data_IF_151773814752
#
_entry.id   IF_151773814752
#
_cell.length_a   1.000
_cell.length_b   1.000
_cell.length_c   1.000
_cell.angle_alpha   90.00
_cell.angle_beta   90.00
_cell.angle_gamma   90.00
#
_symmetry.space_group_name_H-M   'P 1'
#
loop_
_entity.id
_entity.type
_entity.pdbx_description
1 polymer ?
#
# COMPACT_ATOMS: atom_id res chain seq x y z
N UNK A 1 -42.51 -5.58 -35.84
CA UNK A 1 -41.73 -4.92 -35.65
C UNK A 1 -40.98 -4.39 -34.21
N UNK A 2 -41.83 -3.82 -33.41
CA UNK A 2 -41.33 -2.78 -32.23
C UNK A 2 -41.52 -4.25 -30.45
N UNK A 3 -42.11 -5.21 -31.02
CA UNK A 3 -41.31 -5.85 -29.81
C UNK A 3 -40.10 -6.88 -29.55
N UNK A 4 -39.47 -7.21 -31.07
CA UNK A 4 -38.28 -7.58 -31.01
C UNK A 4 -37.01 -6.65 -29.94
N UNK A 5 -36.98 -5.19 -30.79
CA UNK A 5 -36.19 -4.50 -30.14
C UNK A 5 -36.29 -4.67 -28.54
N UNK A 6 -37.49 -4.20 -28.09
CA UNK A 6 -38.19 -4.62 -27.07
C UNK A 6 -37.57 -5.32 -26.46
N UNK A 7 -37.67 -6.65 -26.88
CA UNK A 7 -37.09 -7.60 -25.44
C UNK A 7 -35.61 -7.84 -25.65
N UNK A 8 -34.64 -7.59 -26.78
CA UNK A 8 -33.80 -7.21 -26.69
C UNK A 8 -32.84 -6.27 -26.10
N UNK A 9 -33.58 -5.19 -25.77
CA UNK A 9 -33.30 -4.03 -24.64
C UNK A 9 -33.47 -4.70 -22.89
N UNK A 10 -34.62 -5.13 -22.97
CA UNK A 10 -34.39 -6.13 -21.43
C UNK A 10 -33.60 -7.20 -21.10
N UNK A 11 -33.11 -8.10 -22.05
CA UNK A 11 -32.67 -8.75 -22.37
C UNK A 11 -31.00 -8.32 -22.19
N UNK A 12 -30.46 -7.35 -22.56
CA UNK A 12 -28.88 -6.51 -22.57
C UNK A 12 -28.64 -5.81 -20.95
N UNK A 13 -29.83 -5.17 -21.38
CA UNK A 13 -30.35 -4.62 -19.66
C UNK A 13 -30.19 -5.60 -18.39
N UNK A 14 -30.69 -7.02 -18.61
CA UNK A 14 -30.81 -8.07 -17.54
C UNK A 14 -28.65 -8.39 -17.37
N UNK A 15 -28.21 -8.95 -18.30
CA UNK A 15 -26.71 -8.73 -18.61
C UNK A 15 -26.25 -8.29 -18.40
N UNK A 16 -26.65 -7.07 -18.61
CA UNK A 16 -25.42 -5.31 -17.75
C UNK A 16 -25.82 -5.83 -16.47
N UNK A 17 -26.99 -5.53 -15.83
CA UNK A 17 -27.50 -5.86 -14.42
C UNK A 17 -26.65 -6.92 -13.97
N UNK A 18 -26.62 -8.16 -14.26
CA UNK A 18 -25.89 -9.44 -13.52
C UNK A 18 -24.55 -8.99 -13.89
N UNK A 19 -23.38 -9.12 -14.74
CA UNK A 19 -22.37 -8.50 -15.12
C UNK A 19 -22.06 -7.48 -14.13
N UNK A 20 -22.47 -6.38 -14.05
CA UNK A 20 -22.57 -5.40 -12.57
C UNK A 20 -22.24 -5.93 -11.16
N UNK A 21 -23.36 -6.87 -10.95
CA UNK A 21 -23.62 -7.23 -9.85
C UNK A 21 -22.35 -7.88 -9.16
N UNK A 22 -21.97 -9.02 -10.44
CA UNK A 22 -20.98 -10.16 -10.32
C UNK A 22 -19.36 -9.07 -9.86
N UNK A 23 -19.24 -8.50 -10.95
CA UNK A 23 -18.23 -7.19 -10.70
C UNK A 23 -18.27 -6.53 -8.87
N UNK A 24 -19.03 -6.22 -9.01
CA UNK A 24 -19.17 -5.51 -7.47
C UNK A 24 -19.14 -6.38 -6.48
N UNK A 25 -19.66 -7.91 -6.16
CA UNK A 25 -18.73 -8.63 -5.35
C UNK A 25 -17.59 -9.03 -5.51
N UNK A 26 -17.11 -9.33 -6.79
CA UNK A 26 -15.58 -9.94 -7.04
C UNK A 26 -14.47 -8.48 -7.26
N UNK A 27 -14.97 -7.50 -7.40
CA UNK A 27 -14.03 -6.61 -7.12
C UNK A 27 -12.62 -6.54 -6.33
N UNK A 28 -12.60 -6.98 -5.09
CA UNK A 28 -11.84 -6.93 -4.67
C UNK A 28 -10.78 -7.81 -4.78
N UNK A 29 -10.82 -9.12 -5.14
CA UNK A 29 -10.70 -10.09 -5.70
C UNK A 29 -9.47 -9.96 -6.80
N UNK A 30 -10.21 -9.16 -8.02
CA UNK A 30 -10.01 -8.48 -9.01
C UNK A 30 -8.98 -7.11 -9.19
N UNK A 31 -9.31 -6.54 -8.02
CA UNK A 31 -8.31 -5.35 -7.26
C UNK A 31 -6.71 -5.75 -7.01
N UNK A 32 -7.20 -6.52 -5.64
CA UNK A 32 -5.76 -7.11 -4.84
C UNK A 32 -5.35 -8.65 -4.98
N UNK A 33 -4.02 -8.23 -5.29
CA UNK A 33 -3.51 -9.54 -5.77
C UNK A 33 -2.03 -9.80 -4.75
N UNK A 34 -2.45 -10.25 -3.17
CA UNK A 34 -1.49 -10.57 -2.29
C UNK A 34 -0.88 -11.35 -2.57
N UNK A 35 0.38 -11.24 -2.67
CA UNK A 35 1.84 -12.56 -2.31
C UNK A 35 1.87 -12.58 -0.85
N UNK A 36 1.29 -13.77 -0.40
CA UNK A 36 1.51 -14.02 1.50
C UNK A 36 2.69 -14.62 2.16
N UNK A 37 3.67 -14.88 1.05
CA UNK A 37 5.15 -15.17 1.24
C UNK A 37 6.07 -14.53 2.34
N UNK A 38 6.38 -14.97 3.27
CA UNK A 38 7.54 -14.64 3.92
C UNK A 38 8.34 -13.98 3.27
N UNK A 39 8.52 -12.92 3.70
CA UNK A 39 9.67 -11.85 3.61
C UNK A 39 10.75 -12.20 4.18
N UNK A 40 11.83 -12.27 3.22
CA UNK A 40 13.23 -13.32 3.34
C UNK A 40 14.81 -11.78 3.81
N UNK A 41 14.23 -10.35 2.93
CA UNK A 41 15.50 -9.81 2.79
C UNK A 41 16.13 -9.84 2.12
N UNK A 42 16.44 -10.68 1.11
CA UNK A 42 17.99 -11.65 0.65
C UNK A 42 17.88 -10.93 -0.33
N UNK A 43 19.03 -10.49 -0.74
CA UNK A 43 19.41 -9.34 -2.22
C UNK A 43 19.37 -7.43 -1.69
N UNK A 44 18.40 -7.61 -0.26
CA UNK A 44 18.83 -5.97 0.13
C UNK A 44 20.31 -5.71 0.70
N UNK A 45 20.99 -4.63 0.46
CA UNK A 45 22.49 -4.23 -0.34
C UNK A 45 22.83 -3.43 1.37
N UNK A 46 21.94 -2.74 1.68
CA UNK A 46 21.46 -1.62 3.15
C UNK A 46 21.00 -2.55 4.09
N UNK A 47 21.79 -1.97 5.66
CA UNK A 47 21.47 -2.41 7.22
C UNK A 47 19.79 -1.95 6.84
N UNK A 48 18.84 -3.01 7.14
CA UNK A 48 17.82 -2.46 7.79
C UNK A 48 17.03 -3.31 8.60
N UNK A 49 15.99 -3.42 9.50
CA UNK A 49 15.52 -3.78 10.77
C UNK A 49 14.05 -4.04 9.84
N UNK A 50 13.60 -5.36 10.26
CA UNK A 50 12.05 -5.75 10.14
C UNK A 50 11.56 -4.77 11.76
N UNK A 51 10.79 -3.97 11.14
CA UNK A 51 9.55 -3.61 12.75
C UNK A 51 8.31 -4.09 12.81
N UNK A 52 7.71 -3.80 13.57
CA UNK A 52 6.48 -4.06 13.66
C UNK A 52 5.71 -2.74 14.33
N UNK A 53 4.49 -2.68 13.75
CA UNK A 53 3.79 -1.55 13.84
C UNK A 53 1.93 -1.98 14.27
N UNK A 54 1.06 -0.99 14.84
CA UNK A 54 -0.11 -1.43 15.16
C UNK A 54 -0.88 -0.77 14.17
N UNK A 55 -2.35 -1.40 14.02
CA UNK A 55 -3.34 -0.53 12.96
C UNK A 55 -4.34 0.26 13.70
N UNK A 56 -4.97 1.12 13.56
CA UNK A 56 -6.27 1.72 14.37
C UNK A 56 -7.21 0.45 14.08
N UNK A 57 -7.35 -0.47 13.75
CA UNK A 57 -8.31 -1.83 13.80
C UNK A 57 -7.46 -2.86 14.24
N UNK A 58 -6.13 -3.12 15.26
CA UNK A 58 -5.30 -3.54 15.92
C UNK A 58 -5.31 -4.78 15.19
N UNK A 59 -4.57 -4.80 14.05
CA UNK A 59 -3.69 -5.95 13.20
C UNK A 59 -2.14 -5.49 13.64
N UNK A 60 -1.60 -6.32 13.76
CA UNK A 60 -0.41 -5.77 13.78
C UNK A 60 0.71 -6.33 12.44
N UNK A 61 1.13 -5.43 11.69
CA UNK A 61 1.78 -5.68 10.61
C UNK A 61 3.35 -5.32 10.71
N UNK A 62 4.27 -5.66 9.46
CA UNK A 62 5.29 -5.50 8.94
C UNK A 62 5.96 -4.73 8.29
N UNK A 63 7.02 -3.80 8.42
CA UNK A 63 7.72 -3.37 7.45
C UNK A 63 9.37 -3.71 7.11
N UNK A 64 9.78 -2.91 6.40
CA UNK A 64 11.49 -2.46 6.86
C UNK A 64 11.78 -1.43 6.76
N UNK A 65 12.82 -1.18 7.91
CA UNK A 65 13.15 -0.05 8.17
C UNK A 65 14.62 0.05 7.85
N UNK A 66 15.32 1.28 6.77
CA UNK A 66 16.61 1.41 6.99
C UNK A 66 16.65 2.94 7.48
N UNK A 67 17.38 3.26 8.37
CA UNK A 67 18.05 4.61 9.03
C UNK A 67 19.37 4.55 8.69
N UNK A 68 19.49 5.63 8.06
CA UNK A 68 20.65 5.85 7.57
C UNK A 68 21.67 7.06 8.00
N UNK A 69 20.53 8.17 8.69
CA UNK A 69 21.21 9.18 9.61
C UNK A 69 19.59 9.97 9.92
N UNK A 70 19.80 9.82 11.19
CA UNK A 70 18.31 10.70 12.05
C UNK A 70 18.20 11.87 11.19
N UNK A 71 19.30 13.04 10.79
CA UNK A 71 18.69 14.10 10.06
C UNK A 71 18.38 14.25 9.08
N UNK A 72 17.80 13.30 8.49
CA UNK A 72 18.00 13.09 6.66
C UNK A 72 16.42 12.77 6.72
N UNK A 73 16.27 13.41 5.58
CA UNK A 73 14.46 13.19 5.11
C UNK A 73 14.03 11.57 4.92
N UNK A 74 13.04 11.13 5.39
CA UNK A 74 12.57 9.84 5.47
C UNK A 74 11.54 9.21 4.48
N UNK A 75 11.59 8.48 3.72
CA UNK A 75 10.64 7.74 2.53
C UNK A 75 9.73 7.27 3.51
N UNK A 76 8.86 7.40 3.43
CA UNK A 76 7.49 6.20 3.60
C UNK A 76 7.13 5.73 2.32
N UNK A 77 7.36 4.35 2.32
CA UNK A 77 7.36 3.77 0.70
C UNK A 77 5.54 2.89 0.98
N UNK A 78 4.99 3.30 0.12
CA UNK A 78 3.53 2.88 -0.12
C UNK A 78 3.42 1.85 -1.19
N UNK A 79 4.20 0.62 -1.55
CA UNK A 79 3.68 -0.21 -2.07
C UNK A 79 2.63 -0.20 -3.27
N UNK A 80 2.78 -0.50 -4.67
CA UNK A 80 1.79 -1.06 -5.40
C UNK A 80 1.19 -2.53 -4.81
N UNK A 81 -0.20 -3.03 -5.91
CA UNK A 81 -0.49 -3.69 -5.55
C UNK A 81 -0.34 -5.81 -5.32
N UNK A 82 0.59 -5.96 -6.71
CA UNK A 82 1.27 -6.96 -6.62
C UNK A 82 2.23 -7.59 -5.96
N UNK A 83 2.67 -8.65 -5.92
CA UNK A 83 4.06 -8.94 -4.71
C UNK A 83 4.00 -9.04 -3.37
N UNK A 84 5.26 -9.00 -2.84
CA UNK A 84 5.48 -8.70 -1.78
C UNK A 84 6.92 -7.97 -0.84
N UNK A 85 7.59 -7.46 -0.07
CA UNK A 85 8.37 -6.72 0.06
C UNK A 85 9.43 -7.12 -0.64
N UNK A 86 10.22 -8.08 -0.93
CA UNK A 86 11.31 -8.97 -1.41
C UNK A 86 11.05 -8.64 -2.94
N UNK A 87 9.95 -8.47 -3.71
CA UNK A 87 9.91 -7.62 -4.99
C UNK A 87 9.72 -6.25 -5.00
N UNK A 88 10.18 -5.46 -4.28
CA UNK A 88 10.92 -3.88 -4.35
C UNK A 88 12.39 -4.51 -3.79
N UNK A 89 13.45 -4.79 -3.56
CA UNK A 89 14.50 -5.08 -3.31
C UNK A 89 15.59 -3.93 -4.00
N UNK A 90 15.21 -4.07 -5.56
CA UNK A 90 16.19 -3.17 -6.51
C UNK A 90 15.91 -1.79 -5.96
N UNK A 91 14.45 -1.57 -5.99
CA UNK A 91 13.43 -0.38 -5.42
C UNK A 91 14.62 0.47 -4.40
N UNK A 92 14.10 -0.71 -3.01
CA UNK A 92 14.73 -0.41 -1.72
C UNK A 92 16.76 -0.08 -2.07
N UNK A 93 17.04 -0.84 -2.75
CA UNK A 93 18.58 -0.82 -3.10
C UNK A 93 19.00 0.54 -3.30
N UNK A 94 18.47 0.97 -4.36
CA UNK A 94 18.32 2.51 -4.87
C UNK A 94 17.79 3.77 -4.13
N UNK A 95 16.44 3.26 -3.18
CA UNK A 95 16.58 4.54 -2.03
C UNK A 95 17.87 4.42 -0.76
N UNK A 96 18.24 3.29 -0.36
CA UNK A 96 19.10 3.26 0.50
C UNK A 96 20.57 3.77 -0.26
N UNK A 97 20.55 4.09 -1.57
CA UNK A 97 21.69 5.15 -2.34
C UNK A 97 21.71 6.17 -2.16
N UNK A 98 20.67 6.79 -1.83
CA UNK A 98 20.07 8.11 -1.64
C UNK A 98 20.71 8.48 -0.44
N UNK A 99 20.80 9.72 -0.23
CA UNK A 99 20.73 10.21 1.07
C UNK A 99 19.81 10.54 2.49
N UNK A 100 18.86 9.26 2.58
CA UNK A 100 17.60 9.19 2.45
C UNK A 100 17.06 8.37 3.85
N UNK A 101 16.62 8.10 4.78
CA UNK A 101 16.19 6.96 5.00
C UNK A 101 14.56 6.68 4.65
N UNK A 102 14.33 5.30 5.11
CA UNK A 102 13.18 4.77 4.30
C UNK A 102 12.00 3.66 5.51
N UNK A 103 10.68 3.98 5.03
CA UNK A 103 10.31 2.73 5.50
C UNK A 103 9.52 2.46 4.80
N UNK A 104 9.60 0.76 3.96
CA UNK A 104 8.21 0.40 3.43
C UNK A 104 7.15 -0.28 4.25
N UNK A 105 6.38 -0.13 4.38
CA UNK A 105 5.10 -0.89 4.55
C UNK A 105 4.85 -1.75 4.24
N UNK A 106 4.73 -3.03 4.41
CA UNK A 106 3.61 -4.09 3.85
C UNK A 106 2.55 -4.28 4.51
N UNK A 107 1.42 -4.33 3.07
CA UNK A 107 -0.12 -4.62 3.36
C UNK A 107 -0.29 -5.65 4.16
N UNK A 108 -2.08 -5.40 4.98
CA UNK A 108 -2.39 -6.29 5.07
C UNK A 108 -2.79 -7.55 4.07
N UNK A 109 -2.51 -8.57 4.64
CA UNK A 109 -2.53 -9.61 3.42
C UNK A 109 -1.36 -10.05 2.59
N UNK A 110 -0.33 -9.18 2.58
CA UNK A 110 0.69 -9.10 1.77
C UNK A 110 1.85 -9.81 2.81
N UNK A 111 3.35 -10.31 2.03
CA UNK A 111 4.03 -10.59 2.74
C UNK A 111 4.23 -11.36 4.31
N UNK A 112 3.41 -11.88 4.50
CA UNK A 112 3.01 -12.95 5.71
C UNK A 112 1.94 -12.39 6.74
N UNK A 113 1.59 -10.80 6.30
CA UNK A 113 0.80 -10.32 7.46
C UNK A 113 -0.38 -10.58 7.54
N UNK A 114 -1.32 -10.43 8.70
CA UNK A 114 -2.77 -10.71 9.13
C UNK A 114 -3.50 -9.76 7.76
N UNK A 115 -4.62 -10.52 8.19
CA UNK A 115 -5.88 -9.29 7.83
C UNK A 115 -6.27 -9.55 6.11
N UNK A 116 -7.05 -8.43 5.47
CA UNK A 116 -7.12 -8.86 4.31
C UNK A 116 -7.55 -7.26 3.28
N UNK A 117 -6.85 -7.34 1.88
CA UNK A 117 -7.21 -6.05 2.01
C UNK A 117 -8.22 -5.16 1.53
N UNK A 118 -7.87 -3.82 1.81
CA UNK A 118 -9.57 -2.97 1.68
C UNK A 118 -8.92 -1.74 1.17
N UNK A 119 -9.80 -0.66 0.73
CA UNK A 119 -9.57 0.76 0.27
C UNK A 119 -9.15 1.11 1.85
N UNK A 120 -9.88 1.47 2.97
CA UNK A 120 -9.65 1.96 4.12
C UNK A 120 -8.97 1.06 5.14
N UNK A 121 -8.19 -0.10 4.92
CA UNK A 121 -7.84 -0.67 5.38
C UNK A 121 -6.33 -0.29 4.99
N UNK A 122 -6.14 -0.54 3.72
CA UNK A 122 -4.59 0.03 3.64
C UNK A 122 -4.24 1.54 3.93
N UNK A 123 -5.14 2.38 4.11
CA UNK A 123 -5.44 3.73 4.64
C UNK A 123 -4.78 3.69 6.30
N UNK A 124 -5.77 2.52 6.64
CA UNK A 124 -5.20 2.24 8.29
C UNK A 124 -3.63 1.91 8.57
N UNK A 125 -3.60 0.66 7.07
CA UNK A 125 -1.90 0.48 7.31
C UNK A 125 -0.99 1.64 7.53
N UNK A 126 -0.99 2.43 6.25
CA UNK A 126 -0.32 3.62 6.01
C UNK A 126 -0.03 4.75 7.30
N UNK A 127 -0.90 4.72 8.14
CA UNK A 127 -1.33 5.05 9.08
C UNK A 127 -0.75 4.80 10.52
N UNK A 128 -0.61 3.36 10.14
CA UNK A 128 0.28 2.69 11.66
C UNK A 128 1.38 2.91 11.24
N UNK A 129 2.07 2.62 9.97
CA UNK A 129 3.65 3.24 9.64
C UNK A 129 3.95 4.59 9.81
N UNK A 130 2.83 5.04 9.50
CA UNK A 130 3.38 7.09 9.92
C UNK A 130 3.05 7.23 11.60
N UNK A 131 2.15 6.20 12.44
CA UNK A 131 2.43 6.71 13.59
C UNK A 131 4.04 5.96 13.80
N UNK A 132 4.27 5.01 13.66
CA UNK A 132 5.26 4.33 14.23
C UNK A 132 6.50 5.33 13.87
N UNK A 133 6.80 5.62 12.21
CA UNK A 133 7.98 6.84 12.76
C UNK A 133 7.60 8.30 13.34
N UNK A 134 6.59 8.61 13.86
CA UNK A 134 6.18 9.43 14.45
C UNK A 134 6.64 9.24 16.16
N UNK A 135 6.26 8.16 16.73
CA UNK A 135 6.64 7.25 17.52
C UNK A 135 8.48 7.39 17.62
N UNK A 136 9.26 7.30 16.44
CA UNK A 136 10.79 7.55 16.47
C UNK A 136 11.47 8.61 16.87
N UNK A 137 10.33 9.76 16.83
CA UNK A 137 10.90 11.70 16.57
C UNK A 137 11.01 11.53 15.45
N UNK A 138 10.49 11.22 13.95
CA UNK A 138 10.38 11.97 12.87
C UNK A 138 9.34 12.25 12.82
N UNK A 139 9.33 13.03 12.45
CA UNK A 139 7.75 14.09 12.67
C UNK A 139 7.55 14.16 10.71
N UNK A 140 6.47 14.70 10.51
CA UNK A 140 5.68 14.44 9.20
C UNK A 140 5.95 15.52 8.49
N UNK A 141 6.71 16.60 8.96
CA UNK A 141 7.93 17.29 7.75
C UNK A 141 9.21 17.12 7.64
N UNK A 142 9.60 16.08 7.90
CA UNK A 142 10.74 15.33 7.33
C UNK A 142 10.48 13.91 6.62
N UNK A 143 9.14 13.26 6.65
CA UNK A 143 8.69 12.68 5.60
C UNK A 143 7.92 12.75 4.30
N UNK A 144 8.79 12.23 3.90
CA UNK A 144 7.86 12.18 1.86
C UNK A 144 7.31 10.55 1.72
N UNK A 145 5.82 10.66 1.29
CA UNK A 145 5.14 10.13 0.98
C UNK A 145 5.54 9.86 -0.48
N UNK A 146 5.73 8.42 -0.55
CA UNK A 146 6.42 7.51 -2.03
C UNK A 146 5.97 6.47 -2.23
N UNK A 147 4.49 6.84 -3.15
CA UNK A 147 3.34 5.89 -3.81
C UNK A 147 3.21 5.02 -4.76
N UNK A 148 3.82 3.93 -4.84
CA UNK A 148 3.44 3.18 -6.22
C UNK A 148 2.18 2.30 -6.67
N UNK A 149 1.95 2.67 -8.01
CA UNK A 149 0.43 2.07 -8.15
C UNK A 149 -0.49 2.87 -7.29
N UNK A 150 -1.07 1.26 -6.89
CA UNK A 150 -2.35 1.48 -5.86
C UNK A 150 -1.68 2.38 -4.57
N UNK A 151 -0.21 2.34 -4.37
CA UNK A 151 0.03 3.39 -3.03
C UNK A 151 -0.25 4.69 -3.55
N UNK A 152 -0.11 5.25 -4.85
CA UNK A 152 -0.27 6.35 -5.07
C UNK A 152 -1.72 7.09 -4.38
N UNK A 153 -2.89 6.15 -4.57
CA UNK A 153 -4.22 6.91 -4.09
C UNK A 153 -3.81 6.69 -2.38
N UNK A 154 -3.25 5.64 -1.71
CA UNK A 154 -2.92 5.78 -0.27
C UNK A 154 -2.24 6.99 0.04
N UNK A 155 -1.09 7.61 -0.64
CA UNK A 155 -0.42 8.61 -0.59
C UNK A 155 -0.71 9.75 -0.72
N UNK A 156 -1.68 9.85 -1.71
CA UNK A 156 -2.53 10.86 -1.71
C UNK A 156 -3.77 11.28 -0.42
N UNK A 157 -4.20 10.16 -0.30
CA UNK A 157 -5.66 9.62 0.95
C UNK A 157 -4.88 10.36 2.46
N UNK A 158 -3.55 9.98 2.61
CA UNK A 158 -2.85 10.23 3.77
C UNK A 158 -2.39 11.77 3.86
N UNK A 159 -1.91 12.43 2.76
CA UNK A 159 -1.46 13.58 2.03
C UNK A 159 -2.19 14.85 2.14
N UNK A 160 -3.06 14.72 2.55
CA UNK A 160 -4.59 15.68 2.13
C UNK A 160 -4.71 16.44 3.80
N UNK A 161 -4.59 15.90 4.61
CA UNK A 161 -4.30 16.50 6.16
C UNK A 161 -3.52 16.71 6.67
N UNK A 162 -2.08 16.47 6.49
CA UNK A 162 -1.26 16.73 6.85
C UNK A 162 0.45 17.28 6.02
N UNK A 163 1.40 17.78 6.85
CA UNK A 163 2.22 18.57 5.95
C UNK A 163 3.48 17.49 6.40
N UNK A 164 3.33 16.83 5.22
CA UNK A 164 4.93 16.39 5.00
C UNK A 164 6.04 17.11 4.17
N UNK A 165 6.87 16.46 3.92
CA UNK A 165 7.85 17.08 3.02
C UNK A 165 7.69 17.18 2.23
N UNK A 166 7.01 15.79 1.75
CA UNK A 166 6.42 15.85 -0.06
C UNK A 166 5.88 15.18 -0.42
N UNK A 167 5.39 14.59 -1.69
CA UNK A 167 4.48 13.36 -2.22
C UNK A 167 5.03 13.29 -3.37
N UNK A 168 5.34 12.04 -3.28
CA UNK A 168 5.84 11.30 -5.16
C UNK A 168 4.88 10.33 -5.38
N UNK A 169 4.14 10.63 -6.76
CA UNK A 169 3.47 9.51 -6.69
C UNK A 169 3.22 8.90 -8.15
#
# INVERSE_FOLDING_TARGET
MNNIYIKSFFLLLIIYVGVTVVIYFYQRKLLYHPFSAQITGEGLIHKFETISFDTSDNLKLKGWFHLKNSNKKTVLFLHGNAGNLDNRIDKLNSLGNMDVNFLIVAWRGYSGNPGKPSEEGLYKDALGGLKWLNEKGISNDQIILYGESLGTAIATEIGQNNNFAGIIL
#
